data_IF_502385036417
#
_entry.id   IF_502385036417
#
_cell.length_a   1.000
_cell.length_b   1.000
_cell.length_c   1.000
_cell.angle_alpha   90.00
_cell.angle_beta   90.00
_cell.angle_gamma   90.00
#
_symmetry.space_group_name_H-M   'P 1'
#
loop_
_entity.id
_entity.type
_entity.pdbx_description
1 polymer ?
#
# COMPACT_ATOMS: atom_id res chain seq x y z
N UNK A 1 11.11 -27.37 2.18
CA UNK A 1 12.15 -26.79 1.39
C UNK A 1 12.54 -25.66 0.95
N UNK A 2 13.36 -24.93 1.15
CA UNK A 2 13.54 -23.63 0.51
C UNK A 2 13.30 -23.72 -0.79
N UNK A 3 12.65 -22.51 -1.22
CA UNK A 3 12.71 -21.65 -2.58
C UNK A 3 14.39 -22.23 -3.61
N UNK A 4 13.98 -22.70 -4.41
CA UNK A 4 15.48 -22.10 -5.24
C UNK A 4 16.01 -21.07 -5.97
N UNK A 5 15.04 -20.29 -5.25
CA UNK A 5 15.49 -18.56 -5.44
C UNK A 5 15.98 -18.06 -4.01
N UNK A 6 15.42 -18.80 -2.83
CA UNK A 6 15.80 -17.92 -1.99
C UNK A 6 17.26 -17.20 -1.79
N UNK A 7 17.28 -16.56 -1.58
CA UNK A 7 18.46 -15.53 -2.00
C UNK A 7 18.19 -13.97 -1.19
N UNK A 8 18.29 -13.93 0.03
CA UNK A 8 18.49 -12.48 0.26
C UNK A 8 19.28 -11.46 0.29
N UNK A 9 20.52 -11.69 -0.73
CA UNK A 9 21.61 -10.67 -0.84
C UNK A 9 20.72 -9.75 -2.37
N UNK A 10 19.49 -10.30 -3.01
CA UNK A 10 18.66 -9.82 -4.07
C UNK A 10 18.22 -8.60 -3.77
N UNK A 11 18.31 -7.96 -4.87
CA UNK A 11 17.53 -6.31 -4.50
C UNK A 11 16.19 -6.45 -3.87
N UNK A 12 15.80 -6.19 -2.85
CA UNK A 12 14.75 -6.02 -2.31
C UNK A 12 13.45 -5.10 -2.73
N UNK A 13 12.06 -5.46 -2.71
CA UNK A 13 11.27 -4.91 -3.22
C UNK A 13 9.77 -5.35 -2.97
N UNK A 14 8.56 -4.30 -1.97
CA UNK A 14 7.47 -4.77 -1.38
C UNK A 14 6.34 -4.55 -2.25
N UNK A 15 5.90 -5.60 -2.75
CA UNK A 15 4.86 -5.91 -3.48
C UNK A 15 3.45 -5.65 -2.91
N UNK A 16 2.05 -5.19 -3.06
CA UNK A 16 1.07 -5.42 -2.40
C UNK A 16 -0.19 -5.93 -3.33
N UNK A 17 -1.25 -6.93 -2.80
CA UNK A 17 -2.38 -6.95 -3.90
C UNK A 17 -3.39 -6.47 -3.31
N UNK A 18 -3.68 -5.59 -3.95
CA UNK A 18 -5.35 -4.71 -4.20
C UNK A 18 -6.26 -5.29 -4.81
N UNK A 19 -7.45 -5.22 -4.58
CA UNK A 19 -8.71 -5.25 -4.84
C UNK A 19 -9.99 -5.71 -4.60
N UNK A 20 -11.12 -5.67 -4.91
CA UNK A 20 -12.38 -5.82 -4.36
C UNK A 20 -12.65 -7.20 -3.41
N UNK A 21 -13.28 -6.99 -2.09
CA UNK A 21 -13.62 -8.18 -1.38
C UNK A 21 -13.74 -9.69 -2.32
N UNK A 22 -13.20 -10.74 -2.15
CA UNK A 22 -13.73 -11.56 -2.88
C UNK A 22 -13.23 -11.74 -4.18
N UNK A 23 -12.17 -10.78 -4.81
CA UNK A 23 -11.45 -10.72 -5.76
C UNK A 23 -10.19 -11.68 -6.14
N UNK A 24 -9.96 -12.45 -4.92
CA UNK A 24 -8.94 -13.61 -4.42
C UNK A 24 -7.67 -13.52 -4.29
N UNK A 25 -7.53 -12.22 -3.87
CA UNK A 25 -5.95 -11.45 -3.56
C UNK A 25 -5.58 -12.39 -2.83
N UNK A 26 -5.89 -12.75 -1.51
CA UNK A 26 -5.05 -13.82 -0.66
C UNK A 26 -5.09 -15.30 -1.09
N UNK A 27 -6.07 -15.87 -1.91
CA UNK A 27 -5.79 -17.04 -2.66
C UNK A 27 -4.74 -16.97 -3.87
N UNK A 28 -4.55 -15.95 -4.24
CA UNK A 28 -3.37 -15.85 -5.33
C UNK A 28 -2.45 -15.33 -5.07
N UNK A 29 -1.98 -14.82 -3.73
CA UNK A 29 -0.73 -14.69 -2.73
C UNK A 29 -0.35 -16.11 -2.54
N UNK A 30 -1.04 -16.86 -1.75
CA UNK A 30 -1.45 -18.46 -1.05
C UNK A 30 -0.92 -19.31 -2.16
N UNK A 31 -1.55 -19.08 -3.76
CA UNK A 31 -0.96 -19.80 -5.00
C UNK A 31 0.06 -19.62 -5.53
N UNK A 32 0.76 -18.22 -5.78
CA UNK A 32 1.77 -18.09 -5.77
C UNK A 32 3.06 -18.68 -4.97
N UNK A 33 3.02 -18.43 -3.86
CA UNK A 33 3.72 -18.88 -2.57
C UNK A 33 3.88 -20.49 -2.59
N UNK A 34 2.61 -20.93 -3.32
CA UNK A 34 2.79 -22.71 -3.59
C UNK A 34 3.48 -23.11 -4.66
N UNK A 35 3.19 -22.29 -5.52
CA UNK A 35 3.58 -23.01 -7.00
C UNK A 35 5.17 -22.68 -7.22
N UNK A 36 5.35 -21.47 -6.74
CA UNK A 36 6.64 -20.99 -6.64
C UNK A 36 8.01 -21.52 -5.36
N UNK A 37 7.39 -22.34 -4.69
CA UNK A 37 7.91 -23.85 -3.74
C UNK A 37 8.53 -22.91 -2.44
N UNK A 38 7.20 -21.94 -2.29
CA UNK A 38 7.84 -20.90 -0.44
C UNK A 38 7.20 -21.97 0.21
N UNK A 39 5.99 -22.70 0.09
CA UNK A 39 5.25 -23.47 0.49
C UNK A 39 5.34 -24.53 0.00
N UNK A 40 4.95 -25.78 0.92
CA UNK A 40 4.86 -26.96 0.76
C UNK A 40 3.02 -27.43 0.65
N UNK A 41 2.79 -28.38 -0.20
CA UNK A 41 2.05 -28.79 -0.40
C UNK A 41 0.63 -29.15 0.87
N UNK A 42 1.67 -30.03 1.65
CA UNK A 42 0.90 -30.59 2.95
C UNK A 42 0.55 -29.31 3.65
N UNK A 43 0.98 -28.07 3.98
CA UNK A 43 0.69 -27.02 4.77
C UNK A 43 -0.81 -26.70 4.01
N UNK A 44 -0.93 -26.36 2.76
CA UNK A 44 -1.88 -26.07 2.00
C UNK A 44 -3.21 -26.93 2.26
N UNK A 45 -3.09 -28.72 2.23
CA UNK A 45 -3.67 -29.14 2.34
C UNK A 45 -4.18 -29.39 4.42
N UNK A 46 -2.93 -29.06 5.35
CA UNK A 46 -3.67 -28.63 6.53
C UNK A 46 -4.47 -27.34 6.22
N UNK A 47 -4.29 -26.24 5.65
CA UNK A 47 -5.39 -25.29 5.85
C UNK A 47 -6.58 -25.25 5.14
N UNK A 48 -6.34 -26.05 4.41
CA UNK A 48 -7.99 -26.30 3.56
C UNK A 48 -9.03 -27.33 4.62
N UNK A 49 -8.48 -28.58 4.95
CA UNK A 49 -8.62 -28.92 6.37
C UNK A 49 -9.35 -28.13 7.01
N UNK A 50 -8.78 -26.73 7.78
CA UNK A 50 -9.25 -26.12 9.02
C UNK A 50 -10.41 -25.41 7.81
N UNK A 51 -10.43 -24.74 6.76
CA UNK A 51 -11.08 -24.04 6.38
C UNK A 51 -12.36 -24.59 6.21
N UNK A 52 -12.09 -26.05 5.86
CA UNK A 52 -13.39 -26.94 5.46
C UNK A 52 -14.30 -27.41 6.69
N UNK A 53 -13.82 -27.30 7.95
CA UNK A 53 -14.25 -28.35 9.00
C UNK A 53 -14.95 -26.67 9.58
N UNK A 54 -14.52 -25.44 9.06
CA UNK A 54 -15.49 -24.61 9.47
C UNK A 54 -16.05 -23.82 8.46
N UNK A 55 -16.54 -24.86 7.29
CA UNK A 55 -17.75 -24.49 6.46
C UNK A 55 -17.27 -23.85 5.19
N UNK A 56 -16.02 -23.63 5.36
CA UNK A 56 -15.09 -22.37 4.13
C UNK A 56 -14.14 -23.68 2.95
N UNK A 57 -14.64 -24.35 2.78
CA UNK A 57 -13.79 -25.09 1.36
C UNK A 57 -12.94 -24.37 0.56
N UNK A 58 -12.44 -25.01 -0.05
CA UNK A 58 -11.47 -23.78 -0.70
C UNK A 58 -10.77 -22.27 -0.34
N UNK A 59 -11.08 -22.39 0.66
CA UNK A 59 -10.10 -21.35 1.20
C UNK A 59 -8.74 -21.23 1.78
N UNK A 60 -8.34 -22.48 1.65
CA UNK A 60 -6.98 -23.14 2.13
C UNK A 60 -5.74 -22.20 1.88
N UNK A 61 -5.86 -21.81 0.46
CA UNK A 61 -4.89 -20.57 -0.27
C UNK A 61 -4.83 -19.59 0.64
N UNK A 62 -6.12 -18.82 1.15
CA UNK A 62 -6.34 -17.54 1.47
C UNK A 62 -5.77 -17.45 3.35
N UNK A 63 -5.87 -18.78 3.95
CA UNK A 63 -5.50 -19.10 5.23
C UNK A 63 -4.21 -18.68 4.96
N UNK A 64 -2.91 -18.73 4.06
CA UNK A 64 -1.90 -18.62 3.87
C UNK A 64 -1.53 -17.45 4.44
N UNK A 65 -2.45 -16.49 4.50
CA UNK A 65 -1.90 -15.04 4.78
C UNK A 65 -3.06 -14.69 5.98
N UNK A 66 -4.24 -15.16 6.03
CA UNK A 66 -4.70 -15.19 7.13
C UNK A 66 -4.19 -15.43 8.64
N UNK A 67 -3.64 -14.57 9.38
CA UNK A 67 -2.65 -15.03 10.74
C UNK A 67 -3.80 -14.87 11.99
N UNK A 68 -5.12 -14.16 11.58
CA UNK A 68 -5.94 -14.40 12.21
C UNK A 68 -7.07 -14.88 12.79
N UNK A 69 -7.48 -15.39 13.85
CA UNK A 69 -8.55 -16.37 14.19
C UNK A 69 -9.96 -15.90 12.91
N UNK A 70 -10.53 -14.47 13.77
CA UNK A 70 -11.41 -13.87 13.38
C UNK A 70 -11.33 -13.64 12.21
N UNK A 71 -10.29 -13.27 10.90
CA UNK A 71 -10.30 -13.53 9.85
C UNK A 71 -10.32 -14.61 9.34
N UNK A 72 -9.99 -15.75 9.30
CA UNK A 72 -10.48 -17.26 8.98
C UNK A 72 -12.01 -17.49 9.53
N UNK A 73 -12.45 -16.66 10.59
CA UNK A 73 -13.99 -17.23 11.11
C UNK A 73 -14.64 -16.13 9.84
N UNK A 74 -14.38 -15.11 9.26
CA UNK A 74 -14.92 -14.20 9.03
C UNK A 74 -14.87 -14.66 7.18
N UNK A 75 -13.78 -14.73 6.96
CA UNK A 75 -13.09 -15.18 5.58
C UNK A 75 -13.06 -13.88 4.93
N UNK A 76 -11.82 -12.67 5.55
CA UNK A 76 -12.11 -11.10 5.06
C UNK A 76 -10.64 -11.26 5.67
N UNK A 77 -9.43 -10.67 5.28
CA UNK A 77 -8.62 -9.84 5.65
C UNK A 77 -8.75 -8.85 6.60
N UNK A 78 -8.54 -8.92 7.61
CA UNK A 78 -8.56 -7.43 8.28
C UNK A 78 -7.27 -6.70 8.50
N UNK A 79 -5.88 -7.05 8.69
CA UNK A 79 -5.08 -6.48 9.01
C UNK A 79 -3.61 -6.71 7.77
N UNK A 80 -2.86 -6.21 7.66
CA UNK A 80 -2.39 -6.34 7.01
C UNK A 80 -0.88 -7.59 6.99
N UNK A 81 -0.60 -8.42 6.19
CA UNK A 81 0.33 -9.43 6.70
C UNK A 81 1.01 -9.58 5.55
N UNK A 82 2.30 -9.61 5.80
CA UNK A 82 3.74 -10.05 5.52
C UNK A 82 4.26 -11.05 5.09
N UNK A 83 4.61 -11.57 3.88
CA UNK A 83 5.35 -13.17 3.68
C UNK A 83 6.74 -13.14 2.81
N UNK A 84 7.38 -13.26 2.76
CA UNK A 84 8.51 -13.49 2.27
C UNK A 84 8.54 -14.59 0.84
N UNK A 85 9.22 -13.90 -0.47
CA UNK A 85 8.39 -14.19 -1.76
C UNK A 85 10.02 -13.84 -2.45
N UNK A 86 10.52 -15.06 -3.13
CA UNK A 86 11.48 -14.78 -4.21
C UNK A 86 11.71 -15.26 -5.79
N UNK A 87 12.01 -14.38 -6.23
CA UNK A 87 11.44 -14.70 -7.92
C UNK A 87 13.45 -14.88 -8.39
N UNK A 88 13.33 -14.77 -9.56
CA UNK A 88 15.11 -15.23 -10.22
C UNK A 88 15.67 -14.02 -9.74
N UNK A 89 15.16 -12.60 -9.81
CA UNK A 89 15.87 -11.19 -10.02
C UNK A 89 15.55 -10.86 -8.70
N UNK A 90 14.85 -10.63 -7.53
CA UNK A 90 14.34 -10.01 -6.64
C UNK A 90 14.17 -10.75 -5.09
N UNK A 91 14.20 -10.16 -4.24
CA UNK A 91 13.47 -10.64 -3.04
C UNK A 91 12.48 -9.58 -2.62
N UNK A 92 11.02 -10.32 -2.40
CA UNK A 92 9.75 -9.47 -2.11
C UNK A 92 9.28 -9.63 -0.54
N UNK A 93 8.74 -8.56 -0.41
CA UNK A 93 7.68 -8.62 1.08
C UNK A 93 6.40 -8.62 0.48
N UNK A 94 5.95 -9.63 0.03
CA UNK A 94 4.57 -9.40 -0.27
C UNK A 94 3.49 -9.12 0.83
N UNK A 95 3.04 -8.34 0.11
CA UNK A 95 1.91 -7.31 1.36
C UNK A 95 0.20 -7.72 0.91
N UNK A 96 -0.36 -9.03 1.74
CA UNK A 96 -1.97 -8.53 1.68
C UNK A 96 -3.01 -7.77 2.32
N UNK A 97 -3.54 -7.11 1.50
CA UNK A 97 -4.34 -5.75 1.84
C UNK A 97 -5.22 -5.74 2.26
N UNK A 98 -6.34 -5.68 3.17
CA UNK A 98 -7.60 -5.58 3.27
C UNK A 98 -8.22 -5.53 1.86
N UNK A 99 -9.61 -6.19 1.69
CA UNK A 99 -10.05 -5.53 0.51
C UNK A 99 -11.40 -5.27 0.81
N UNK A 100 -11.80 -5.16 2.09
CA UNK A 100 -13.60 -4.44 2.88
C UNK A 100 -12.80 -3.07 3.19
N UNK A 101 -14.24 -1.89 2.94
CA UNK A 101 -14.31 -0.95 3.19
C UNK A 101 -14.46 -0.44 4.51
N UNK A 102 -14.60 -1.46 5.46
CA UNK A 102 -14.21 -1.16 6.75
C UNK A 102 -12.40 -1.04 7.36
N UNK A 103 -11.78 -1.54 6.32
CA UNK A 103 -9.95 -2.03 6.60
C UNK A 103 -9.36 -1.20 5.76
N UNK A 104 -10.11 -0.58 4.37
CA UNK A 104 -9.62 0.32 3.65
C UNK A 104 -7.73 1.32 5.02
N UNK A 105 -8.39 1.91 5.84
CA UNK A 105 -7.00 2.48 6.75
C UNK A 105 -6.03 1.44 6.58
N UNK A 106 -6.17 0.11 6.62
CA UNK A 106 -5.18 -0.89 6.78
C UNK A 106 -4.52 -1.26 5.65
N UNK A 107 -5.51 -1.22 4.43
CA UNK A 107 -5.28 -0.97 2.90
C UNK A 107 -4.12 -0.14 2.80
N UNK A 108 -4.37 1.30 3.27
CA UNK A 108 -3.80 2.72 2.90
C UNK A 108 -2.51 2.68 3.21
N UNK A 109 -1.94 2.34 4.58
CA UNK A 109 -0.83 1.36 5.14
C UNK A 109 -0.14 0.10 4.38
N UNK A 110 -0.48 -0.56 4.14
CA UNK A 110 0.23 -1.52 3.59
C UNK A 110 0.47 -1.28 2.00
N UNK A 111 -0.60 -0.34 1.03
CA UNK A 111 0.03 -0.07 -0.21
C UNK A 111 1.14 1.11 0.07
N UNK A 112 1.09 2.17 0.82
CA UNK A 112 1.98 3.05 1.15
C UNK A 112 3.13 2.67 1.49
N UNK A 113 3.47 1.41 1.90
CA UNK A 113 4.36 1.03 2.19
C UNK A 113 5.11 0.28 0.66
N UNK A 114 4.65 0.09 -0.52
CA UNK A 114 4.43 -0.97 -2.08
C UNK A 114 5.08 -0.12 -2.58
N UNK A 115 6.05 -0.79 -3.35
CA UNK A 115 6.90 -0.39 -5.10
C UNK A 115 5.98 -0.43 -5.76
N UNK A 116 5.38 -1.54 -5.72
CA UNK A 116 4.57 -1.99 -6.78
C UNK A 116 3.06 -3.25 -6.63
N UNK A 117 2.18 -2.83 -7.27
CA UNK A 117 0.69 -3.55 -7.03
C UNK A 117 0.57 -4.59 -7.70
N UNK A 118 -0.32 -5.11 -7.40
CA UNK A 118 -1.24 -6.13 -8.08
C UNK A 118 -2.69 -6.03 -7.91
N UNK A 119 -3.79 -5.71 -8.98
CA UNK A 119 -4.65 -5.04 -8.86
C UNK A 119 -5.00 -6.45 -9.14
N UNK A 120 -6.03 -6.82 -8.08
CA UNK A 120 -6.91 -8.32 -8.68
C UNK A 120 -8.25 -7.58 -9.03
N UNK A 121 -8.85 -8.32 -10.40
CA UNK A 121 -10.28 -7.76 -10.53
C UNK A 121 -10.69 -9.20 -11.24
N UNK A 122 -12.10 -9.61 -10.54
CA UNK A 122 -12.44 -10.92 -11.02
C UNK A 122 -13.47 -11.09 -12.30
N UNK A 123 -13.25 -11.66 -13.38
CA UNK A 123 -13.55 -11.86 -14.10
C UNK A 123 -15.21 -11.31 -14.72
N UNK A 124 -15.87 -12.29 -13.69
CA UNK A 124 -17.37 -12.27 -13.92
C UNK A 124 -17.97 -10.66 -12.69
N UNK A 125 -17.14 -10.07 -12.78
CA UNK A 125 -17.17 -9.02 -11.29
C UNK A 125 -17.55 -7.43 -11.88
N UNK A 126 -15.99 -7.67 -12.53
CA UNK A 126 -15.30 -6.98 -13.94
C UNK A 126 -14.94 -5.32 -12.41
N UNK A 127 -15.25 -4.57 -12.65
CA UNK A 127 -14.95 -2.97 -12.05
C UNK A 127 -16.03 -2.31 -10.86
N UNK A 128 -15.80 -2.57 -9.77
CA UNK A 128 -16.78 -2.20 -8.10
C UNK A 128 -15.79 -0.88 -8.09
N UNK A 129 -17.04 -0.29 -6.86
CA UNK A 129 -16.68 0.31 -6.16
C UNK A 129 -15.71 1.14 -5.30
N UNK A 130 -14.48 -0.75 -4.95
CA UNK A 130 -13.54 -1.11 -4.21
C UNK A 130 -12.54 -1.28 -4.87
N UNK A 131 -12.82 -1.45 -6.36
CA UNK A 131 -11.47 -1.60 -7.53
C UNK A 131 -11.15 -0.08 -7.86
N UNK A 132 -12.34 1.00 -7.91
CA UNK A 132 -12.29 2.18 -7.87
C UNK A 132 -11.37 2.78 -7.16
N UNK A 133 -11.40 2.34 -5.91
CA UNK A 133 -11.19 3.23 -4.79
C UNK A 133 -9.29 2.64 -4.45
N UNK A 134 -9.13 1.81 -5.13
CA UNK A 134 -7.99 0.93 -4.80
C UNK A 134 -7.07 1.11 -5.94
N UNK A 135 -7.37 1.27 -7.04
CA UNK A 135 -6.59 2.06 -8.11
C UNK A 135 -6.12 3.59 -8.08
N UNK A 136 -7.77 3.93 -7.66
CA UNK A 136 -6.93 5.62 -6.94
C UNK A 136 -6.20 6.06 -6.21
N UNK A 137 -6.10 4.99 -5.06
CA UNK A 137 -5.23 5.54 -3.93
C UNK A 137 -3.90 4.73 -3.83
N UNK A 138 -3.49 3.13 -4.97
CA UNK A 138 -2.48 2.88 -5.27
C UNK A 138 -1.58 3.85 -6.33
N UNK A 139 -2.22 4.76 -6.80
CA UNK A 139 -1.86 6.10 -7.48
C UNK A 139 -1.28 6.94 -6.78
N UNK A 140 -2.23 7.22 -5.93
CA UNK A 140 -1.79 8.93 -4.75
C UNK A 140 -0.67 8.52 -4.00
N UNK A 141 -0.64 7.02 -3.38
CA UNK A 141 -0.25 6.65 -2.43
C UNK A 141 1.37 6.05 -3.01
N UNK A 142 1.95 6.18 -4.72
CA UNK A 142 2.72 6.44 -4.84
C UNK A 142 3.36 5.30 -5.52
N UNK A 143 2.78 4.38 -5.52
CA UNK A 143 2.76 2.79 -6.39
C UNK A 143 3.04 3.52 -7.61
N UNK A 144 4.00 2.65 -7.91
CA UNK A 144 5.15 2.73 -9.59
C UNK A 144 4.08 2.40 -10.69
N UNK A 145 4.78 0.81 -10.45
CA UNK A 145 4.51 -0.39 -10.98
C UNK A 145 3.40 -1.05 -11.14
N UNK A 146 2.36 -1.19 -11.90
CA UNK A 146 1.07 -2.10 -11.70
C UNK A 146 1.14 -3.10 -12.41
N UNK A 147 0.64 -4.34 -11.92
CA UNK A 147 -0.23 -5.03 -12.77
C UNK A 147 -1.55 -5.62 -12.53
N UNK A 148 -2.14 -5.85 -13.03
CA UNK A 148 -3.85 -6.37 -13.41
C UNK A 148 -3.98 -7.62 -13.83
N UNK A 149 -4.08 -8.36 -12.17
CA UNK A 149 -5.22 -10.11 -12.30
C UNK A 149 -6.52 -9.96 -12.37
N UNK A 150 -6.77 -10.27 -13.65
CA UNK A 150 -7.99 -10.77 -14.33
C UNK A 150 -8.34 -11.97 -13.67
N UNK A 151 -8.63 -12.21 -12.58
CA UNK A 151 -8.76 -13.31 -11.74
C UNK A 151 -10.38 -14.07 -11.86
N UNK A 152 -10.13 -15.53 -11.56
CA UNK A 152 -11.64 -16.23 -11.87
C UNK A 152 -11.93 -16.08 -13.42
N UNK A 153 -11.36 -16.88 -14.15
CA UNK A 153 -11.37 -17.26 -15.48
C UNK A 153 -12.07 -18.23 -15.27
N UNK A 154 -11.53 -19.34 -14.37
CA UNK A 154 -12.70 -20.57 -14.80
C UNK A 154 -13.65 -20.52 -14.46
N UNK A 155 -14.61 -19.62 -13.44
CA UNK A 155 -15.26 -19.81 -13.43
C UNK A 155 -17.03 -19.97 -14.05
N UNK A 156 -18.19 -20.60 -14.50
CA UNK A 156 -18.73 -21.01 -14.98
C UNK A 156 -19.61 -19.40 -15.64
N UNK A 157 -19.54 -19.27 -16.93
CA UNK A 157 -20.49 -17.73 -17.63
C UNK A 157 -19.03 -17.38 -17.63
N UNK A 158 -17.91 -17.34 -17.42
CA UNK A 158 -16.47 -16.72 -17.77
C UNK A 158 -15.74 -17.88 -18.75
N UNK A 159 -15.51 -18.84 -18.20
CA UNK A 159 -15.09 -20.09 -19.19
C UNK A 159 -13.80 -20.02 -20.11
N UNK A 160 -13.47 -19.54 -19.08
CA UNK A 160 -11.77 -18.97 -20.05
C UNK A 160 -11.88 -18.49 -21.58
N UNK A 161 -13.53 -17.39 -21.54
CA UNK A 161 -13.81 -16.19 -22.70
C UNK A 161 -12.77 -15.68 -23.18
N UNK A 162 -12.70 -15.80 -24.44
CA UNK A 162 -11.23 -14.52 -24.47
C UNK A 162 -12.33 -13.00 -24.44
N UNK A 163 -13.42 -12.95 -25.24
CA UNK A 163 -14.41 -11.25 -24.99
C UNK A 163 -14.07 -10.89 -24.16
N UNK A 164 -14.86 -12.05 -22.94
CA UNK A 164 -15.26 -11.48 -21.39
C UNK A 164 -13.85 -11.00 -20.89
N UNK A 165 -12.93 -11.92 -21.34
CA UNK A 165 -11.56 -10.97 -20.97
C UNK A 165 -11.20 -9.66 -21.04
N UNK A 166 -11.40 -9.82 -22.77
CA UNK A 166 -11.18 -8.39 -23.28
C UNK A 166 -12.12 -7.43 -22.75
N UNK A 167 -13.26 -7.53 -22.45
CA UNK A 167 -14.07 -6.76 -21.67
C UNK A 167 -13.68 -6.20 -20.63
N UNK A 168 -13.13 -7.22 -19.92
CA UNK A 168 -12.35 -6.99 -18.24
C UNK A 168 -11.55 -5.91 -18.47
N UNK A 169 -10.44 -6.13 -19.32
CA UNK A 169 -9.39 -5.25 -19.71
C UNK A 169 -9.70 -4.07 -20.16
N UNK A 170 -10.68 -3.71 -20.92
CA UNK A 170 -11.42 -2.43 -21.47
C UNK A 170 -11.76 -1.80 -20.07
N UNK A 171 -12.58 -2.07 -19.35
CA UNK A 171 -12.98 -1.92 -18.54
C UNK A 171 -12.11 -1.08 -16.79
N UNK A 172 -11.47 -2.02 -16.89
CA UNK A 172 -10.14 -1.68 -16.05
C UNK A 172 -8.97 -0.86 -16.60
N UNK A 173 -8.63 -0.85 -17.90
CA UNK A 173 -7.87 0.55 -18.37
C UNK A 173 -8.40 1.64 -18.68
N UNK A 174 -9.84 1.58 -19.17
CA UNK A 174 -10.44 3.17 -18.73
C UNK A 174 -10.43 3.28 -17.38
N UNK A 175 -10.41 2.70 -15.90
CA UNK A 175 -10.47 2.57 -14.70
C UNK A 175 -9.04 3.50 -14.34
N UNK A 176 -8.20 2.89 -14.82
CA UNK A 176 -6.77 2.97 -15.06
C UNK A 176 -6.32 4.36 -14.96
N UNK A 177 -6.54 4.80 -16.64
CA UNK A 177 -6.70 6.27 -17.31
C UNK A 177 -7.22 7.04 -16.35
N UNK A 178 -8.23 6.98 -15.74
CA UNK A 178 -8.84 8.06 -14.95
C UNK A 178 -7.96 8.12 -13.47
N UNK A 179 -7.73 7.12 -12.90
CA UNK A 179 -6.52 6.99 -11.78
C UNK A 179 -5.20 7.33 -12.33
N UNK A 180 -5.17 7.80 -13.61
CA UNK A 180 -3.51 8.32 -14.03
C UNK A 180 -2.69 7.61 -14.53
N UNK A 181 -3.08 6.33 -14.09
CA UNK A 181 -1.87 5.25 -14.72
C UNK A 181 -1.80 5.33 -16.79
N UNK A 182 -0.86 4.65 -17.11
CA UNK A 182 -0.68 4.21 -18.60
C UNK A 182 -1.46 2.87 -19.01
N UNK A 183 -2.18 2.53 -19.10
CA UNK A 183 -2.49 1.06 -19.79
C UNK A 183 -1.79 0.72 -20.38
N UNK A 184 -1.23 0.88 -21.36
CA UNK A 184 -0.13 0.68 -22.24
C UNK A 184 1.01 -0.27 -21.49
N UNK A 185 1.64 0.18 -20.50
CA UNK A 185 2.82 -0.16 -19.75
C UNK A 185 2.51 -0.78 -18.58
N UNK A 186 1.03 -1.51 -18.82
CA UNK A 186 0.81 -2.21 -17.66
C UNK A 186 0.72 -3.85 -18.16
N UNK A 187 1.05 -5.02 -17.16
CA UNK A 187 0.63 -6.10 -18.30
C UNK A 187 -0.68 -6.75 -17.11
N UNK A 188 -1.83 -7.51 -18.08
CA UNK A 188 -3.14 -8.09 -17.97
C UNK A 188 -2.87 -9.20 -17.82
N UNK A 189 -3.04 -10.27 -17.07
CA UNK A 189 -2.87 -11.44 -17.17
C UNK A 189 -4.41 -12.07 -16.72
N UNK A 190 -4.64 -13.31 -17.70
CA UNK A 190 -5.75 -14.03 -17.29
C UNK A 190 -5.52 -14.93 -16.59
N UNK A 191 -6.38 -15.07 -15.12
CA UNK A 191 -6.05 -16.46 -14.29
C UNK A 191 -6.87 -16.94 -13.47
N UNK A 192 -6.96 -18.03 -13.42
CA UNK A 192 -7.10 -18.79 -12.23
C UNK A 192 -6.48 -19.22 -10.93
N UNK A 193 -6.62 -17.85 -9.63
CA UNK A 193 -5.66 -18.12 -8.81
C UNK A 193 -6.10 -19.42 -7.69
N UNK A 194 -7.58 -20.42 -8.11
CA UNK A 194 -7.77 -21.35 -7.59
C UNK A 194 -7.22 -22.42 -8.42
N UNK A 195 -7.24 -22.28 -9.54
CA UNK A 195 -6.88 -23.95 -10.22
C UNK A 195 -5.04 -23.40 -10.51
N UNK A 196 -4.59 -22.41 -10.72
CA UNK A 196 -3.12 -22.14 -10.83
C UNK A 196 -2.61 -21.55 -12.19
N UNK A 197 -4.20 -21.50 -13.10
CA UNK A 197 -3.80 -21.02 -14.35
C UNK A 197 -3.19 -19.11 -14.60
N UNK A 198 -2.12 -19.78 -14.94
CA UNK A 198 -1.30 -18.21 -15.53
C UNK A 198 -0.47 -17.51 -14.37
N UNK A 199 -1.10 -18.48 -13.33
CA UNK A 199 0.11 -17.59 -11.67
C UNK A 199 1.29 -18.00 -12.03
N UNK A 200 1.55 -18.79 -12.04
CA UNK A 200 2.94 -19.74 -12.24
C UNK A 200 3.45 -20.19 -13.59
N UNK A 201 2.40 -21.12 -14.03
CA UNK A 201 2.88 -22.03 -15.53
C UNK A 201 1.75 -20.86 -16.45
N UNK A 202 2.22 -21.24 -17.36
CA UNK A 202 0.99 -20.82 -18.58
C UNK A 202 -0.03 -22.12 -18.57
N UNK A 203 -1.28 -21.79 -19.07
CA UNK A 203 -2.10 -22.29 -19.09
C UNK A 203 -2.76 -22.95 -20.36
N UNK A 204 -2.94 -24.33 -20.62
CA UNK A 204 -3.82 -24.56 -21.82
C UNK A 204 -4.76 -24.13 -22.25
N UNK A 205 -5.76 -23.07 -21.16
CA UNK A 205 -6.97 -22.87 -21.42
C UNK A 205 -7.09 -21.67 -21.99
N UNK A 206 -5.44 -20.59 -21.80
CA UNK A 206 -5.95 -19.84 -22.50
C UNK A 206 -5.00 -19.82 -23.88
N UNK A 207 -5.15 -20.35 -25.46
CA UNK A 207 -4.24 -20.49 -26.22
C UNK A 207 -4.34 -18.97 -27.17
N UNK A 208 -5.29 -18.23 -26.53
CA UNK A 208 -4.97 -16.67 -27.44
C UNK A 208 -4.21 -16.06 -26.49
N UNK A 209 -3.68 -16.32 -25.11
CA UNK A 209 -3.42 -15.24 -24.55
C UNK A 209 -1.59 -15.70 -24.33
N UNK A 210 -1.30 -14.45 -25.36
CA UNK A 210 0.10 -14.52 -25.23
C UNK A 210 0.96 -13.90 -24.40
N UNK A 211 0.98 -13.27 -23.27
CA UNK A 211 1.36 -12.12 -22.47
C UNK A 211 2.13 -13.39 -21.55
N UNK A 212 2.80 -12.68 -20.34
CA UNK A 212 3.30 -13.14 -19.46
C UNK A 212 2.40 -14.36 -18.51
N UNK A 213 3.03 -14.76 -17.74
CA UNK A 213 2.76 -15.29 -16.23
C UNK A 213 1.99 -14.33 -14.89
N UNK A 214 1.59 -13.83 -14.22
CA UNK A 214 1.64 -13.34 -13.27
C UNK A 214 3.19 -13.19 -12.60
N UNK A 215 3.74 -14.37 -11.94
CA UNK A 215 5.22 -14.94 -12.12
C UNK A 215 6.22 -13.91 -12.61
N UNK A 216 5.80 -14.31 -13.77
CA UNK A 216 6.71 -13.56 -14.77
C UNK A 216 6.19 -11.78 -14.54
N UNK A 217 5.15 -11.70 -15.13
CA UNK A 217 5.05 -10.16 -14.79
C UNK A 217 5.75 -9.45 -13.53
N UNK A 218 5.40 -9.79 -11.93
CA UNK A 218 6.10 -9.85 -10.95
C UNK A 218 7.13 -9.49 -11.04
N UNK A 219 8.26 -10.90 -11.54
CA UNK A 219 9.78 -10.91 -12.17
C UNK A 219 10.31 -9.58 -12.83
N UNK A 220 9.40 -8.90 -13.83
CA UNK A 220 9.68 -7.90 -14.96
C UNK A 220 9.89 -6.66 -14.56
N UNK A 221 9.05 -6.71 -12.94
CA UNK A 221 8.94 -5.29 -12.26
C UNK A 221 10.30 -4.24 -12.70
N UNK A 222 10.25 -3.31 -12.35
CA UNK A 222 11.05 -2.20 -12.69
C UNK A 222 11.81 -2.16 -11.28
N UNK A 223 12.76 -1.96 -10.63
CA UNK A 223 12.91 -1.50 -9.41
C UNK A 223 12.92 0.08 -9.37
N UNK A 224 12.32 0.94 -8.38
CA UNK A 224 12.47 2.27 -8.29
C UNK A 224 13.83 2.85 -7.98
N UNK A 225 14.15 3.80 -8.44
CA UNK A 225 15.67 3.92 -7.80
C UNK A 225 15.46 4.32 -6.09
N UNK A 226 16.59 3.74 -5.58
CA UNK A 226 17.08 4.29 -4.36
C UNK A 226 17.38 5.76 -3.77
N UNK A 227 17.03 6.67 -3.02
CA UNK A 227 17.61 7.73 -3.07
C UNK A 227 17.95 7.76 -1.71
N UNK A 228 19.78 6.79 -1.49
CA UNK A 228 20.11 7.23 -0.81
C UNK A 228 21.21 8.45 -0.35
N UNK A 229 21.17 8.97 -1.36
CA UNK A 229 22.12 10.57 -1.00
C UNK A 229 20.89 11.30 -0.59
N UNK A 230 19.37 11.47 -0.12
CA UNK A 230 18.53 12.48 0.26
C UNK A 230 19.15 12.15 1.79
N UNK A 231 18.17 13.39 2.60
CA UNK A 231 17.84 13.03 3.94
C UNK A 231 17.19 12.41 4.62
N UNK A 232 17.49 11.12 5.73
CA UNK A 232 16.49 10.39 6.29
C UNK A 232 15.18 10.67 6.51
N UNK A 233 14.08 9.77 6.05
CA UNK A 233 12.56 9.39 6.23
C UNK A 233 12.34 8.08 6.03
N UNK A 234 11.91 8.03 7.53
CA UNK A 234 11.53 7.01 8.35
C UNK A 234 10.15 7.20 8.47
N UNK A 235 8.56 7.15 7.99
CA UNK A 235 7.45 7.10 8.55
C UNK A 235 7.20 5.77 9.94
N UNK A 236 6.99 5.89 10.77
CA UNK A 236 6.92 4.95 11.90
C UNK A 236 5.23 4.37 12.04
N UNK A 237 5.19 3.40 11.35
CA UNK A 237 4.38 2.33 11.42
C UNK A 237 3.76 2.20 12.86
N UNK A 238 4.59 1.35 13.68
CA UNK A 238 3.64 0.83 14.75
C UNK A 238 5.04 1.15 15.77
N UNK A 239 4.94 1.27 17.47
CA UNK A 239 6.04 1.33 18.40
C UNK A 239 5.74 0.42 19.18
N UNK A 240 6.86 -0.67 19.53
CA UNK A 240 6.92 -1.64 20.46
C UNK A 240 7.61 -1.52 21.27
N UNK A 241 6.97 -2.38 22.71
CA UNK A 241 7.75 -2.36 23.73
C UNK A 241 8.22 -3.64 24.19
N UNK A 242 9.93 -3.82 23.49
CA UNK A 242 9.92 -5.55 23.96
C UNK A 242 10.95 -5.37 25.32
N UNK A 243 10.41 -6.67 25.83
CA UNK A 243 11.04 -6.74 27.46
C UNK A 243 13.08 -7.27 27.06
N UNK A 244 13.70 -6.69 27.82
CA UNK A 244 15.11 -6.96 27.32
C UNK A 244 15.55 -5.73 26.41
N UNK A 245 14.81 -5.57 25.51
CA UNK A 245 15.46 -4.46 24.65
C UNK A 245 14.96 -2.98 24.74
N UNK A 246 13.97 -2.88 24.84
CA UNK A 246 13.34 -1.64 25.03
C UNK A 246 12.39 -1.42 24.38
N UNK A 247 12.39 -0.05 23.82
CA UNK A 247 11.42 0.69 22.53
C UNK A 247 11.74 0.52 21.54
N UNK A 248 11.28 -0.10 20.59
CA UNK A 248 11.24 -0.64 19.10
C UNK A 248 10.72 -0.08 18.30
N UNK A 249 10.39 1.30 17.60
CA UNK A 249 9.67 1.90 16.32
C UNK A 249 9.87 0.58 15.21
N UNK A 250 9.15 0.48 14.20
CA UNK A 250 8.95 0.06 12.92
C UNK A 250 8.60 0.62 11.95
N UNK A 251 8.84 0.47 11.08
CA UNK A 251 8.89 1.85 9.49
C UNK A 251 9.00 0.88 8.40
N UNK A 252 9.32 1.82 7.34
CA UNK A 252 10.38 1.99 6.18
C UNK A 252 11.31 2.89 6.22
N UNK A 253 12.27 2.93 5.57
CA UNK A 253 12.91 3.82 5.26
C UNK A 253 12.19 4.20 3.80
N UNK A 254 12.06 5.46 3.55
CA UNK A 254 11.89 6.49 1.86
C UNK A 254 12.88 6.35 1.51
N UNK A 255 13.23 7.40 2.10
CA UNK A 255 14.73 8.14 2.03
C UNK A 255 15.77 8.03 2.48
N UNK A 256 17.15 8.30 1.89
CA UNK A 256 18.49 7.82 3.04
C UNK A 256 18.71 7.00 3.31
N UNK A 257 19.65 6.71 4.37
CA UNK A 257 19.64 5.52 4.93
C UNK A 257 20.03 6.43 6.46
N UNK A 258 18.81 4.56 7.38
CA UNK A 258 19.24 5.00 8.74
C UNK A 258 20.59 3.75 9.14
N UNK A 259 21.48 4.69 10.03
CA UNK A 259 22.41 4.22 10.73
C UNK A 259 22.50 3.78 11.98
N UNK A 260 23.23 2.71 12.70
CA UNK A 260 23.16 1.95 13.80
C UNK A 260 24.52 3.30 14.75
N UNK A 261 24.26 3.80 15.98
CA UNK A 261 24.99 4.89 16.50
C UNK A 261 24.47 6.12 16.31
N UNK A 262 24.04 6.69 15.23
CA UNK A 262 23.74 7.81 14.79
C UNK A 262 22.35 8.22 15.83
N UNK A 263 21.80 9.49 16.06
CA UNK A 263 20.81 9.75 16.61
C UNK A 263 19.68 10.56 15.85
N UNK A 264 18.51 10.32 15.81
CA UNK A 264 17.23 10.68 15.17
C UNK A 264 16.64 11.47 15.91
N UNK A 265 15.44 12.15 15.18
CA UNK A 265 14.65 12.99 15.58
C UNK A 265 13.69 12.60 14.91
N UNK A 266 12.29 12.46 15.68
CA UNK A 266 11.04 12.02 15.72
C UNK A 266 9.87 12.86 15.48
N UNK A 267 9.48 13.75 14.07
CA UNK A 267 8.34 14.77 14.11
C UNK A 267 7.04 13.90 13.76
N UNK A 268 5.71 14.83 14.57
CA UNK A 268 5.81 15.87 15.36
C UNK A 268 6.07 15.71 16.86
N UNK A 269 6.39 14.66 17.03
CA UNK A 269 6.69 14.23 18.90
C UNK A 269 7.66 15.07 19.32
N UNK A 270 8.59 15.72 18.65
CA UNK A 270 9.72 16.51 18.42
C UNK A 270 10.89 15.59 19.90
N UNK A 271 11.37 14.40 19.69
CA UNK A 271 11.64 13.28 20.50
C UNK A 271 12.90 12.86 19.66
N UNK A 272 14.20 13.05 20.50
CA UNK A 272 15.40 12.36 19.90
C UNK A 272 15.83 11.24 20.84
N UNK A 273 16.50 10.71 19.67
CA UNK A 273 17.16 9.31 20.59
C UNK A 273 18.18 8.30 19.65
N UNK A 274 18.89 7.89 20.23
CA UNK A 274 20.58 6.99 19.67
C UNK A 274 19.80 5.60 18.98
N UNK A 275 19.96 5.21 17.84
CA UNK A 275 19.55 4.47 17.53
C UNK A 275 20.82 3.23 17.37
N UNK A 276 20.19 2.18 18.62
CA UNK A 276 20.98 1.20 19.57
C UNK A 276 21.62 0.18 17.90
N UNK A 277 20.38 -0.29 17.60
CA UNK A 277 20.44 -1.17 16.69
C UNK A 277 19.41 -1.46 15.46
N UNK A 278 19.48 -2.13 14.49
CA UNK A 278 18.42 -2.51 13.57
C UNK A 278 18.38 -3.79 13.28
N UNK A 279 16.83 -4.38 13.07
CA UNK A 279 16.45 -5.22 12.54
C UNK A 279 15.78 -5.50 11.60
N UNK A 280 16.08 -6.18 10.36
CA UNK A 280 15.12 -7.02 9.29
C UNK A 280 15.11 -8.62 9.45
N UNK A 281 14.10 -8.90 9.25
CA UNK A 281 14.15 -10.27 9.26
C UNK A 281 14.93 -11.12 10.08
N UNK A 282 15.01 -10.63 11.74
CA UNK A 282 15.61 -11.20 12.54
C UNK A 282 17.11 -11.42 12.54
N UNK A 283 17.31 -10.45 11.34
CA UNK A 283 18.88 -10.43 11.50
C UNK A 283 19.14 -8.82 12.22
N UNK A 284 19.86 -8.43 12.30
CA UNK A 284 20.58 -7.54 12.74
C UNK A 284 21.37 -6.66 11.63
N UNK A 285 21.68 -5.24 11.86
CA UNK A 285 21.93 -4.87 10.78
C UNK A 285 22.94 -3.33 10.43
N UNK A 286 23.95 -3.24 10.27
CA UNK A 286 24.50 -1.55 10.96
C UNK A 286 23.75 -0.81 10.01
N UNK A 287 23.00 -0.84 8.74
CA UNK A 287 22.49 0.12 8.09
C UNK A 287 21.24 -0.26 8.00
N UNK A 288 20.19 0.53 7.30
CA UNK A 288 18.92 0.41 6.43
C UNK A 288 18.79 1.51 5.61
N UNK A 289 18.47 1.11 4.17
CA UNK A 289 18.21 1.64 2.92
C UNK A 289 17.16 1.58 2.62
N UNK A 290 16.73 2.90 1.32
CA UNK A 290 15.29 3.08 1.14
C UNK A 290 14.48 1.35 0.18
N UNK A 291 13.39 1.48 0.95
CA UNK A 291 12.86 0.58 0.65
C UNK A 291 12.73 -0.67 1.72
N UNK A 292 13.60 -0.75 2.82
CA UNK A 292 13.60 -1.64 3.89
C UNK A 292 12.62 -1.31 4.78
N UNK A 293 12.11 -2.35 5.23
CA UNK A 293 11.47 -2.47 6.37
C UNK A 293 11.84 -2.92 7.53
N UNK A 294 12.04 -1.88 8.49
CA UNK A 294 13.17 -2.33 9.66
C UNK A 294 12.20 -1.98 10.74
N UNK A 295 12.76 -2.74 11.73
CA UNK A 295 12.46 -2.77 13.34
C UNK A 295 13.88 -1.68 14.09
N UNK A 296 13.69 -0.86 14.92
CA UNK A 296 15.15 -0.12 15.57
C UNK A 296 15.36 0.52 16.73
N UNK A 297 16.14 -0.34 17.78
CA UNK A 297 16.09 -0.01 19.12
C UNK A 297 16.29 1.29 19.22
N UNK A 298 15.74 1.95 19.95
CA UNK A 298 16.02 3.35 20.48
C UNK A 298 16.00 3.70 21.83
N UNK A 299 17.54 4.41 22.29
CA UNK A 299 18.06 4.79 23.47
C UNK A 299 17.21 5.42 24.55
N UNK A 300 16.72 5.49 25.66
CA UNK A 300 16.41 6.65 26.40
C UNK A 300 15.02 7.17 26.08
N UNK A 301 13.83 6.38 25.41
CA UNK A 301 12.88 7.03 24.79
C UNK A 301 11.36 5.77 25.33
N UNK A 302 10.87 6.08 26.13
CA UNK A 302 9.23 5.08 26.26
C UNK A 302 8.73 4.94 25.08
N UNK A 303 7.88 3.92 24.60
CA UNK A 303 7.12 3.61 23.71
C UNK A 303 5.83 4.42 23.36
N UNK A 304 5.70 5.91 24.44
CA UNK A 304 4.89 6.42 24.73
C UNK A 304 5.34 8.21 24.15
N UNK A 305 6.53 8.13 24.11
CA UNK A 305 7.47 9.34 23.69
C UNK A 305 7.06 9.54 22.42
N UNK A 306 6.64 8.48 21.47
CA UNK A 306 6.63 8.23 20.15
C UNK A 306 5.32 7.52 19.54
N UNK A 307 5.09 7.68 18.29
CA UNK A 307 3.63 6.92 18.04
C UNK A 307 3.60 7.05 16.94
N UNK A 308 2.85 6.13 16.09
CA UNK A 308 2.41 5.76 14.72
C UNK A 308 2.25 7.44 14.35
N UNK A 309 2.44 7.09 13.09
CA UNK A 309 2.34 8.76 11.99
C UNK A 309 3.34 10.12 12.51
N UNK A 310 4.56 9.74 13.08
CA UNK A 310 6.02 10.05 13.64
C UNK A 310 6.81 10.15 12.31
N UNK A 311 7.37 10.72 12.07
CA UNK A 311 8.62 10.21 10.75
C UNK A 311 9.73 10.63 11.98
N UNK A 312 10.88 9.40 11.23
CA UNK A 312 12.15 9.53 11.85
C UNK A 312 13.23 10.38 10.74
N UNK A 313 14.27 11.06 11.16
CA UNK A 313 14.92 11.65 10.31
C UNK A 313 16.02 11.94 11.48
N UNK A 314 17.44 13.04 10.46
CA UNK A 314 18.52 13.10 11.49
C UNK A 314 18.09 14.99 11.89
N UNK A 315 19.17 15.35 12.78
CA UNK A 315 18.88 16.41 13.90
C UNK A 315 19.35 17.72 12.59
N UNK A 316 20.01 17.39 11.64
CA UNK A 316 20.53 17.80 10.65
C UNK A 316 19.42 18.47 9.05
N UNK A 317 18.92 17.69 9.10
CA UNK A 317 17.45 17.80 7.95
C UNK A 317 16.01 17.03 8.62
N UNK A 318 15.63 17.64 9.55
CA UNK A 318 15.13 16.89 10.33
C UNK A 318 13.62 16.79 9.60
N UNK A 319 12.26 16.15 9.83
CA UNK A 319 11.22 15.82 8.78
C UNK A 319 10.18 16.59 8.86
N UNK A 320 9.69 17.62 7.98
CA UNK A 320 8.37 18.61 8.54
C UNK A 320 7.31 17.81 8.80
N UNK A 321 6.73 19.13 9.82
CA UNK A 321 5.53 18.61 9.83
C UNK A 321 4.93 20.30 10.09
N UNK A 322 3.39 19.96 10.14
CA UNK A 322 2.41 20.97 10.60
C UNK A 322 1.88 20.89 11.63
N UNK A 323 1.65 22.09 12.35
CA UNK A 323 1.23 22.21 13.48
C UNK A 323 -0.29 22.66 13.77
N UNK A 324 -1.34 22.72 14.80
CA UNK A 324 -2.36 22.86 14.62
C UNK A 324 -2.78 24.48 14.18
N UNK A 325 -1.66 24.76 14.62
CA UNK A 325 -2.08 26.53 14.16
C UNK A 325 -1.54 27.21 12.96
N UNK A 326 -0.75 26.14 12.13
CA UNK A 326 -0.21 26.55 10.72
C UNK A 326 -0.84 26.13 9.92
N UNK A 327 -0.69 26.07 8.64
CA UNK A 327 -1.46 26.01 7.45
C UNK A 327 -0.48 25.39 6.61
N UNK A 328 -0.97 24.32 5.25
CA UNK A 328 -0.66 23.97 4.26
C UNK A 328 -1.34 23.89 2.82
N UNK A 329 -1.10 23.96 1.69
CA UNK A 329 -1.85 24.46 0.85
C UNK A 329 -1.38 22.47 -0.18
N UNK A 330 -2.58 22.22 -0.73
CA UNK A 330 -2.97 20.80 -1.04
C UNK A 330 -3.59 20.68 -2.63
N UNK A 331 -2.89 20.31 -3.36
CA UNK A 331 -3.84 20.20 -4.78
C UNK A 331 -4.62 18.43 -4.13
N UNK A 332 -5.92 18.52 -4.67
CA UNK A 332 -6.52 17.29 -4.44
C UNK A 332 -7.65 17.43 -5.71
N UNK A 333 -7.46 15.82 -5.51
CA UNK A 333 -8.47 15.14 -6.69
C UNK A 333 -9.59 14.77 -6.17
N UNK A 334 -10.81 15.14 -6.23
CA UNK A 334 -12.15 14.78 -5.12
C UNK A 334 -12.75 13.37 -6.25
N UNK A 335 -13.06 12.37 -5.21
CA UNK A 335 -13.70 11.26 -5.59
C UNK A 335 -15.07 11.45 -5.72
N UNK A 336 -15.91 10.41 -5.00
CA UNK A 336 -17.38 10.15 -5.12
C UNK A 336 -17.73 10.52 -3.27
N UNK A 337 -18.03 11.71 -3.75
CA UNK A 337 -18.55 12.67 -2.25
C UNK A 337 -19.84 12.85 -2.55
N UNK A 338 -20.27 12.36 -1.38
CA UNK A 338 -22.23 12.81 -0.98
C UNK A 338 -22.50 13.45 -1.41
N UNK A 339 -22.18 14.82 -0.83
CA UNK A 339 -22.49 16.44 -1.06
C UNK A 339 -21.39 16.99 -1.60
N UNK A 340 -21.40 18.25 -1.77
CA UNK A 340 -20.73 19.75 -1.98
C UNK A 340 -19.64 19.57 -0.81
N UNK A 341 -18.34 19.79 -1.19
CA UNK A 341 -17.13 20.42 0.25
C UNK A 341 -17.04 21.96 -0.59
N UNK A 342 -17.08 22.50 1.32
CA UNK A 342 -16.80 23.79 1.51
C UNK A 342 -15.99 23.74 2.44
N UNK A 343 -15.55 25.62 3.05
CA UNK A 343 -15.06 25.80 3.72
C UNK A 343 -15.83 25.52 5.02
N UNK A 344 -14.66 24.95 5.93
CA UNK A 344 -14.68 24.26 7.34
C UNK A 344 -15.32 22.69 7.39
N UNK A 345 -14.95 21.99 6.32
CA UNK A 345 -14.81 20.72 6.32
C UNK A 345 -14.08 19.99 7.16
N UNK A 346 -14.01 18.96 7.67
CA UNK A 346 -13.20 18.26 8.38
C UNK A 346 -12.93 17.09 8.73
N UNK A 347 -12.37 16.10 7.70
CA UNK A 347 -12.21 14.99 7.63
C UNK A 347 -10.74 14.64 8.13
N UNK A 348 -10.67 13.49 7.82
CA UNK A 348 -9.39 12.41 8.49
C UNK A 348 -8.68 12.44 6.86
N UNK A 349 -7.17 12.98 7.08
CA UNK A 349 -6.27 12.83 6.42
C UNK A 349 -5.39 11.37 6.77
N UNK A 350 -4.85 10.60 5.67
CA UNK A 350 -4.32 9.65 5.55
C UNK A 350 -2.32 10.33 4.90
N UNK A 351 -1.78 10.67 5.45
CA UNK A 351 -0.42 10.66 5.26
C UNK A 351 0.43 9.79 5.44
N UNK A 352 0.68 9.15 4.71
CA UNK A 352 2.06 7.99 5.03
C UNK A 352 1.23 6.93 6.20
N UNK A 353 1.17 6.81 7.23
CA UNK A 353 1.21 6.16 8.34
C UNK A 353 0.71 7.23 9.39
N UNK A 354 0.82 8.56 9.30
CA UNK A 354 -0.40 9.54 10.08
C UNK A 354 -1.50 9.29 9.84
N UNK A 355 -2.89 9.61 10.70
CA UNK A 355 -4.05 9.44 10.30
C UNK A 355 -4.31 10.93 11.63
N UNK A 356 -4.95 11.82 10.79
CA UNK A 356 -4.87 13.51 11.50
C UNK A 356 -6.64 13.81 10.74
N UNK A 357 -7.29 14.44 11.42
CA UNK A 357 -8.51 15.39 10.91
C UNK A 357 -7.81 16.66 10.92
N UNK A 358 -8.32 17.25 9.37
CA UNK A 358 -7.63 18.29 8.93
C UNK A 358 -9.30 19.13 8.31
N UNK A 359 -8.93 20.56 8.73
CA UNK A 359 -9.86 21.39 8.16
C UNK A 359 -9.67 22.07 6.75
N UNK A 360 -10.82 22.28 6.07
CA UNK A 360 -10.58 23.07 5.10
C UNK A 360 -10.40 24.25 5.05
N UNK A 361 -9.63 25.37 5.23
CA UNK A 361 -9.44 26.64 5.70
C UNK A 361 -9.93 27.38 4.35
N UNK A 362 -9.36 27.07 3.41
CA UNK A 362 -9.82 28.26 2.55
C UNK A 362 -10.06 27.37 0.80
N UNK A 363 -10.69 27.19 -0.16
CA UNK A 363 -11.10 26.48 -1.48
C UNK A 363 -9.78 28.14 -2.54
N UNK A 364 -8.87 27.95 -2.70
CA UNK A 364 -7.90 28.62 -3.72
C UNK A 364 -8.23 28.70 -4.71
N UNK A 365 -8.59 27.71 -5.47
CA UNK A 365 -8.96 27.17 -6.76
C UNK A 365 -9.08 25.85 -7.59
N UNK A 366 -10.33 25.85 -8.15
CA UNK A 366 -10.67 24.61 -8.99
C UNK A 366 -10.42 24.75 -10.43
N UNK A 367 -9.00 24.08 -10.27
CA UNK A 367 -7.79 23.69 -11.04
C UNK A 367 -8.54 23.32 -12.80
N UNK A 368 -9.75 22.67 -12.47
CA UNK A 368 -10.95 22.24 -13.59
C UNK A 368 -11.26 23.48 -14.34
N UNK A 369 -11.86 24.97 -13.98
CA UNK A 369 -13.29 25.44 -14.09
C UNK A 369 -12.34 26.63 -14.45
N UNK A 370 -10.82 26.80 -13.46
CA UNK A 370 -9.83 28.06 -13.06
C UNK A 370 -10.74 29.25 -12.59
N UNK A 371 -11.79 28.89 -11.54
CA UNK A 371 -12.24 29.49 -11.03
C UNK A 371 -11.60 29.68 -9.51
N UNK A 372 -11.49 30.94 -9.24
CA UNK A 372 -10.52 31.54 -8.02
C UNK A 372 -11.89 31.64 -6.64
N UNK A 373 -11.30 31.04 -5.55
CA UNK A 373 -11.96 30.87 -4.03
C UNK A 373 -13.41 30.22 -4.11
N UNK A 374 -13.60 29.35 -5.19
CA UNK A 374 -15.03 28.40 -5.55
C UNK A 374 -15.61 28.37 -4.35
N UNK A 375 -16.97 28.77 -3.73
CA UNK A 375 -17.52 28.19 -2.58
C UNK A 375 -17.48 27.46 -2.25
N UNK A 376 -17.94 26.35 -3.22
CA UNK A 376 -17.94 24.58 -2.86
C UNK A 376 -17.00 23.87 -4.06
N UNK A 377 -16.50 22.21 -3.78
CA UNK A 377 -16.34 21.88 -4.76
C UNK A 377 -16.95 20.47 -4.44
N UNK A 378 -17.13 19.75 -5.88
CA UNK A 378 -17.60 18.50 -6.35
C UNK A 378 -17.25 17.28 -6.70
N UNK A 379 -18.03 16.21 -6.77
CA UNK A 379 -17.36 14.94 -7.12
C UNK A 379 -16.51 15.39 -8.54
N UNK A 380 -15.28 14.47 -8.60
CA UNK A 380 -14.72 15.21 -9.89
C UNK A 380 -13.53 15.97 -10.30
N UNK A 381 -14.10 17.19 -9.20
CA UNK A 381 -13.09 18.63 -9.17
C UNK A 381 -11.93 17.75 -7.94
N UNK A 382 -10.74 19.02 -9.34
CA UNK A 382 -9.69 18.96 -9.01
C UNK A 382 -9.30 20.63 -8.47
N UNK A 383 -8.58 20.75 -7.61
CA UNK A 383 -8.61 21.48 -6.42
C UNK A 383 -7.18 22.03 -5.41
N UNK A 384 -6.28 23.21 -5.65
CA UNK A 384 -5.72 23.84 -4.50
C UNK A 384 -6.59 24.62 -3.24
N UNK A 385 -6.44 23.73 -2.33
CA UNK A 385 -7.05 23.85 -1.12
C UNK A 385 -6.22 23.96 0.20
N UNK A 386 -6.23 25.51 0.87
CA UNK A 386 -5.77 25.58 2.31
C UNK A 386 -6.24 24.45 3.21
N UNK A 387 -5.41 23.75 4.01
CA UNK A 387 -6.06 22.98 4.93
C UNK A 387 -4.76 23.32 6.66
N UNK A 388 -5.59 23.08 7.36
CA UNK A 388 -5.05 23.28 8.81
C UNK A 388 -5.35 21.89 9.46
N UNK A 389 -4.26 21.17 10.26
CA UNK A 389 -4.53 20.21 10.78
C UNK A 389 -4.90 20.46 12.31
N UNK A 390 -5.60 19.39 12.81
CA UNK A 390 -6.27 19.43 13.74
C UNK A 390 -5.38 19.29 15.28
N UNK A 391 -4.61 18.54 14.92
CA UNK A 391 -3.35 18.22 15.25
C UNK A 391 -1.84 18.06 14.71
N UNK A 392 -0.44 18.38 15.29
CA UNK A 392 0.64 18.30 14.73
C UNK A 392 0.65 17.15 13.84
N UNK A 393 1.05 17.60 12.37
CA UNK A 393 0.96 16.14 11.98
C UNK A 393 2.40 16.02 10.84
N UNK A 394 2.73 15.77 10.52
CA UNK A 394 4.16 14.98 9.84
C UNK A 394 3.42 15.12 7.92
N UNK A 395 4.31 15.80 7.11
CA UNK A 395 4.02 16.12 6.18
C UNK A 395 5.06 16.87 5.03
N UNK A 396 5.45 16.38 4.23
CA UNK A 396 6.75 16.71 3.42
C UNK A 396 6.23 17.31 2.05
N UNK A 397 6.51 19.02 1.37
CA UNK A 397 6.46 19.19 0.03
C UNK A 397 6.71 18.04 -1.07
N UNK A 398 5.92 18.03 -2.07
CA UNK A 398 5.86 17.33 -3.19
C UNK A 398 7.39 17.90 -3.76
N UNK A 399 8.04 18.76 -3.95
CA UNK A 399 8.87 19.42 -4.86
C UNK A 399 10.48 18.51 -3.81
N UNK A 400 10.19 18.68 -2.90
CA UNK A 400 11.35 17.82 -1.20
C UNK A 400 11.28 16.57 -1.32
N UNK A 401 10.36 15.87 -1.25
CA UNK A 401 10.12 14.85 -0.57
C UNK A 401 8.16 14.18 -1.10
N UNK A 402 8.75 14.11 -2.37
CA UNK A 402 7.40 13.61 -3.15
C UNK A 402 6.44 12.42 -2.33
N UNK A 403 7.82 11.03 -1.69
CA UNK A 403 7.67 9.68 -0.72
C UNK A 403 6.34 10.27 0.26
N UNK A 404 6.57 11.98 0.97
CA UNK A 404 5.86 11.74 1.73
C UNK A 404 5.11 13.12 1.89
N UNK A 405 4.66 13.59 0.67
CA UNK A 405 3.72 14.80 0.63
C UNK A 405 2.72 14.01 -0.25
N UNK A 406 2.29 13.05 -0.10
CA UNK A 406 0.65 12.40 -0.93
C UNK A 406 0.08 12.19 0.45
N UNK A 407 -1.43 12.78 0.44
CA UNK A 407 -2.29 12.47 1.28
C UNK A 407 -3.89 11.67 0.52
N UNK A 408 -4.29 10.81 1.20
CA UNK A 408 -5.85 10.43 0.95
C UNK A 408 -6.90 11.19 2.07
N UNK A 409 -8.10 11.52 1.51
CA UNK A 409 -8.81 11.90 2.69
C UNK A 409 -9.94 10.84 2.41
N UNK A 410 -10.59 10.90 3.82
CA UNK A 410 -11.66 9.84 4.29
C UNK A 410 -13.06 10.53 5.17
N UNK A 411 -14.14 10.33 4.58
CA UNK A 411 -14.99 10.95 5.21
C UNK A 411 -16.28 9.72 5.50
N UNK A 412 -16.53 9.12 6.87
CA UNK A 412 -17.54 8.13 6.93
C UNK A 412 -17.38 7.09 6.39
N UNK A 413 -16.26 6.14 6.04
CA UNK A 413 -15.73 5.38 5.56
C UNK A 413 -15.24 4.96 4.35
N UNK A 414 -15.22 6.01 3.90
CA UNK A 414 -15.19 5.98 2.27
C UNK A 414 -14.41 7.37 2.16
N UNK A 415 -13.06 6.73 1.11
CA UNK A 415 -12.07 7.98 0.47
C UNK A 415 -13.16 8.92 -0.73
N UNK A 416 -12.44 10.29 0.04
CA UNK A 416 -13.46 11.44 -0.84
C UNK A 416 -12.47 12.04 -1.94
N UNK A 417 -11.18 12.16 -1.55
CA UNK A 417 -10.36 12.69 -1.86
C UNK A 417 -9.36 12.61 -1.81
N UNK A 418 -8.16 12.57 -3.09
CA UNK A 418 -6.76 12.28 -2.62
C UNK A 418 -5.63 13.55 -2.94
N UNK A 419 -4.82 13.58 -2.68
CA UNK A 419 -3.87 14.94 -2.98
C UNK A 419 -2.38 14.83 -2.71
N UNK A 420 -1.67 16.00 -2.29
CA UNK A 420 -0.18 16.15 -2.55
C UNK A 420 -0.14 17.43 -1.81
N UNK A 421 0.51 17.71 -1.19
CA UNK A 421 1.39 19.11 -0.41
C UNK A 421 1.86 19.42 -1.18
N UNK A 422 1.69 20.93 -2.01
CA UNK A 422 2.16 22.00 -2.41
C UNK A 422 3.53 22.58 -1.51
N UNK A 423 2.75 23.15 -0.63
CA UNK A 423 3.63 24.46 0.14
C UNK A 423 3.37 23.89 1.64
N UNK A 424 4.34 23.77 2.94
CA UNK A 424 3.70 24.12 3.99
C UNK A 424 4.34 25.67 4.21
N UNK A 425 2.89 26.32 5.11
CA UNK A 425 2.77 27.50 6.13
C UNK A 425 2.90 28.01 6.59
N UNK A 426 4.28 27.97 7.58
CA UNK A 426 4.92 28.28 8.76
C UNK A 426 4.11 29.47 9.29
N UNK A 427 3.83 29.78 10.19
CA UNK A 427 3.78 30.80 11.30
C UNK A 427 5.13 31.97 11.86
#
# INVERSE_FOLDING_TARGET
MSSQWEDKSKPHLNIVFVGHVDHGKSTTVGRLLLDSGHIEQHVIDGLEKDASDRGKAGFGFAYVMDGLKEERERGITIDVAHKEFFTPKYYFTVIDAPGHRDFVKNMITGTSQADAAVLNVAANDGVNAQTKEHAFLAKVLGVKELIVNINKMDISGVDWNQDKYNSAVEEVSNLLKMAGFNPANIAFVPCSALAGDNVFNKSDNTPWYNGPTLFEAIDAVEMPPKPTDRPLRLPIQDVYKISGIGTVPVGKVETGILERGKTVIFNPSQKAAEVKDIEMHHTSHAKAEPGDNVGFNVRGLAANDIRRGDVAGYQDNEPAYVRHDETFVGQVQLMDIPKAIGVGYTPVFHAHTAQVAVRFVELLENSKTKEANPAFLKTGDAALVRFAPTKPMAIEQMDTFPELSRFAIRDMGKTVAAGVCMKIEKK
#
